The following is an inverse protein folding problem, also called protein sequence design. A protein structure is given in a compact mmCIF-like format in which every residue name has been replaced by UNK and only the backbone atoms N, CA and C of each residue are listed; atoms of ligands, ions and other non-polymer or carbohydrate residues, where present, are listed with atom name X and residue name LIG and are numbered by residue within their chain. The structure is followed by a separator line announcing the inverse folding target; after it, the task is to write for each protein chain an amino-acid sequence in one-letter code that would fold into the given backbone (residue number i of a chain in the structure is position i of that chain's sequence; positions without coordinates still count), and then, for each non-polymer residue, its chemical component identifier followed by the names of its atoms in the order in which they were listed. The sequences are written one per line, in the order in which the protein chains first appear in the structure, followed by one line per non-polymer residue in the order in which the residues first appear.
data_IF_717548991988
#
_entry.id   IF_717548991988
#
_cell.length_a   1.000
_cell.length_b   1.000
_cell.length_c   1.000
_cell.angle_alpha   90.00
_cell.angle_beta   90.00
_cell.angle_gamma   90.00
#
_symmetry.space_group_name_H-M   'P 1'
#
loop_
_entity.id
_entity.type
_entity.pdbx_description
1 polymer ?
#
# COMPACT_ATOMS: atom_id res chain seq x y z
N UNK A 1 -26.73 -8.63 6.94
CA UNK A 1 -26.34 -8.32 8.48
C UNK A 1 -27.30 -6.77 8.61
N UNK A 2 -27.32 -6.15 9.68
CA UNK A 2 -28.18 -5.15 10.01
C UNK A 2 -28.00 -3.96 8.39
N UNK A 3 -29.21 -3.09 8.59
CA UNK A 3 -29.36 -2.18 7.46
C UNK A 3 -28.13 -0.75 7.91
N UNK A 4 -28.43 -0.48 9.14
CA UNK A 4 -27.59 0.55 9.81
C UNK A 4 -26.08 0.02 9.66
N UNK A 5 -25.79 -0.83 9.96
CA UNK A 5 -23.87 -1.37 10.05
C UNK A 5 -23.91 -1.37 8.28
N UNK A 6 -24.89 -1.75 7.32
CA UNK A 6 -24.44 -1.56 6.15
C UNK A 6 -23.99 -0.29 5.46
N UNK A 7 -24.70 0.61 5.66
CA UNK A 7 -24.68 1.68 5.33
C UNK A 7 -23.75 2.31 5.63
N UNK A 8 -23.20 2.38 7.02
CA UNK A 8 -22.25 3.04 8.09
C UNK A 8 -20.50 2.37 7.20
N UNK A 9 -20.49 1.26 6.78
CA UNK A 9 -19.87 -0.02 6.16
C UNK A 9 -19.49 0.54 5.18
N UNK A 10 -20.78 1.03 4.25
CA UNK A 10 -20.44 1.83 3.17
C UNK A 10 -19.59 3.20 3.33
N UNK A 11 -19.62 3.96 4.11
CA UNK A 11 -19.42 5.03 3.90
C UNK A 11 -20.34 6.45 4.12
N UNK A 12 -21.52 5.88 4.15
CA UNK A 12 -22.90 6.65 3.91
C UNK A 12 -22.89 7.88 5.34
N UNK A 13 -22.42 7.36 6.72
CA UNK A 13 -21.96 8.66 7.58
C UNK A 13 -21.85 7.10 8.57
N UNK A 14 -21.89 8.16 9.74
CA UNK A 14 -21.90 8.02 11.07
C UNK A 14 -23.04 6.92 11.30
N UNK A 15 -23.24 6.40 12.68
CA UNK A 15 -24.57 5.72 13.23
C UNK A 15 -25.62 6.76 13.00
N UNK A 16 -25.16 7.67 14.03
CA UNK A 16 -26.22 8.25 14.06
C UNK A 16 -26.95 9.12 12.92
N UNK A 17 -26.06 9.83 12.00
CA UNK A 17 -26.38 10.31 10.60
C UNK A 17 -27.00 9.16 9.82
N UNK A 18 -26.96 7.95 9.69
CA UNK A 18 -27.28 7.14 8.71
C UNK A 18 -28.96 7.26 9.81
N UNK A 19 -28.83 7.17 10.65
CA UNK A 19 -29.99 6.94 11.37
C UNK A 19 -31.56 8.27 10.96
N UNK A 20 -31.02 9.48 10.79
CA UNK A 20 -31.63 10.63 10.46
C UNK A 20 -31.83 10.72 8.81
N UNK A 21 -30.74 9.41 7.49
CA UNK A 21 -31.01 9.86 6.95
C UNK A 21 -32.01 8.62 6.06
N UNK A 22 -32.18 7.44 7.03
CA UNK A 22 -33.26 6.89 7.20
C UNK A 22 -34.14 7.02 6.79
N UNK A 23 -34.77 7.45 8.60
CA UNK A 23 -35.73 9.04 8.34
C UNK A 23 -36.55 9.88 7.43
N UNK A 24 -35.28 10.35 6.82
CA UNK A 24 -35.35 11.59 5.64
C UNK A 24 -36.08 10.52 4.62
N UNK A 25 -35.95 8.92 4.20
CA UNK A 25 -35.94 8.73 3.15
C UNK A 25 -35.29 8.72 1.97
N UNK A 26 -34.03 8.84 2.46
CA UNK A 26 -32.57 8.98 1.58
C UNK A 26 -32.19 7.40 0.77
N UNK A 27 -32.87 6.36 1.63
CA UNK A 27 -32.75 5.15 1.43
C UNK A 27 -33.52 4.34 0.97
N UNK A 28 -33.21 3.37 -0.09
CA UNK A 28 -34.29 2.16 -0.47
C UNK A 28 -33.60 0.65 -0.20
N UNK A 29 -34.25 0.00 0.00
CA UNK A 29 -33.96 -1.24 0.00
C UNK A 29 -35.41 -2.05 -1.09
N UNK A 30 -34.24 -3.03 -2.11
CA UNK A 30 -35.22 -3.39 -3.46
C UNK A 30 -36.33 -2.44 -3.60
N UNK A 31 -36.04 -1.68 -4.07
CA UNK A 31 -36.94 -0.10 -4.79
C UNK A 31 -37.53 0.16 -3.31
N UNK A 32 -37.75 -0.10 -2.63
CA UNK A 32 -38.98 0.57 -1.44
C UNK A 32 -38.35 1.32 -0.29
N UNK A 33 -38.36 2.66 -0.14
CA UNK A 33 -37.79 3.79 0.63
C UNK A 33 -38.33 2.48 2.33
N UNK A 34 -36.81 2.57 3.09
CA UNK A 34 -36.74 2.12 3.97
C UNK A 34 -36.23 3.02 5.17
N UNK A 35 -37.23 2.80 6.52
CA UNK A 35 -36.86 4.02 7.46
C UNK A 35 -36.41 2.98 8.62
N UNK A 36 -36.12 1.53 9.06
CA UNK A 36 -35.63 1.09 9.99
C UNK A 36 -34.42 0.77 9.73
N UNK A 37 -33.41 1.16 10.68
CA UNK A 37 -32.25 1.05 10.70
C UNK A 37 -31.81 -0.30 11.48
N UNK A 38 -32.67 -1.37 12.05
CA UNK A 38 -33.00 -2.58 12.30
C UNK A 38 -33.46 -3.55 11.28
N UNK A 39 -33.95 -2.55 10.21
CA UNK A 39 -33.85 -4.10 9.10
C UNK A 39 -32.38 -5.20 8.91
N UNK A 40 -33.02 -6.42 8.70
CA UNK A 40 -31.63 -7.51 8.32
C UNK A 40 -31.89 -7.34 6.85
N UNK A 41 -30.76 -7.24 6.70
CA UNK A 41 -30.44 -7.46 5.04
C UNK A 41 -29.73 -8.73 4.68
N UNK A 42 -29.73 -8.87 3.38
CA UNK A 42 -28.47 -9.99 2.72
C UNK A 42 -27.23 -8.94 1.90
N UNK A 43 -26.66 -8.97 2.54
CA UNK A 43 -25.65 -7.93 1.63
C UNK A 43 -25.50 -8.09 0.27
N UNK A 44 -25.63 -9.94 -0.02
CA UNK A 44 -25.35 -10.22 -1.60
C UNK A 44 -25.92 -10.24 -2.54
N UNK A 45 -27.74 -9.89 -1.62
CA UNK A 45 -28.94 -10.25 -2.51
C UNK A 45 -29.43 -8.97 -2.77
N UNK A 46 -29.82 -8.69 -1.54
CA UNK A 46 -30.56 -7.26 -1.35
C UNK A 46 -29.59 -6.14 -1.76
N UNK A 47 -30.52 -5.07 -3.07
CA UNK A 47 -30.30 -3.98 -3.28
C UNK A 47 -30.73 -2.78 -2.61
N UNK A 48 -29.28 -2.16 -1.84
CA UNK A 48 -29.26 -1.27 -1.28
C UNK A 48 -29.18 0.07 -2.43
N UNK A 49 -30.26 1.51 -2.30
CA UNK A 49 -29.58 2.39 -2.62
C UNK A 49 -29.60 3.71 -1.59
N UNK A 50 -28.62 4.53 -2.11
CA UNK A 50 -28.72 6.18 -0.99
C UNK A 50 -28.95 6.63 -2.53
N UNK A 51 -29.90 8.01 -2.16
CA UNK A 51 -30.11 8.82 -2.96
C UNK A 51 -30.12 8.68 -4.32
N UNK A 52 -30.80 6.82 -5.07
CA UNK A 52 -30.74 6.58 -6.01
C UNK A 52 -29.46 5.83 -6.89
N UNK A 53 -28.36 5.85 -5.93
CA UNK A 53 -26.94 5.19 -6.35
C UNK A 53 -26.97 3.86 -5.43
N UNK A 54 -26.47 2.93 -6.02
CA UNK A 54 -26.78 1.29 -5.83
C UNK A 54 -25.35 1.59 -4.68
N UNK A 55 -25.15 0.89 -3.56
CA UNK A 55 -23.80 0.83 -2.77
C UNK A 55 -24.02 -0.98 -2.44
N UNK A 56 -22.33 -0.88 -2.85
CA UNK A 56 -21.79 -2.45 -2.92
C UNK A 56 -21.17 -2.31 -1.26
N UNK A 57 -21.83 -3.49 -1.05
CA UNK A 57 -20.62 -3.68 0.58
C UNK A 57 -19.50 -4.28 0.06
N UNK A 58 -17.97 -4.35 0.39
CA UNK A 58 -17.01 -4.16 0.68
C UNK A 58 -16.34 -5.06 1.58
N UNK A 59 -16.11 -6.22 1.82
CA UNK A 59 -15.40 -6.82 3.10
C UNK A 59 -14.12 -6.43 3.38
N UNK A 60 -13.15 -5.81 2.08
CA UNK A 60 -12.32 -5.53 2.13
C UNK A 60 -11.53 -4.97 1.15
N UNK A 61 -11.13 -3.92 1.09
CA UNK A 61 -10.62 -2.71 0.58
C UNK A 61 -9.36 -2.83 0.28
N UNK A 62 -8.81 -2.46 -1.12
CA UNK A 62 -7.24 -2.27 -1.20
C UNK A 62 -6.89 -0.91 -2.28
N UNK A 63 -6.01 -0.49 -1.89
CA UNK A 63 -5.57 0.89 -2.14
C UNK A 63 -3.60 0.53 -2.46
N UNK A 64 -3.93 1.15 -3.86
CA UNK A 64 -2.33 1.72 -4.56
C UNK A 64 -1.93 2.75 -4.25
N UNK A 65 -0.78 3.02 -3.47
CA UNK A 65 -0.59 4.50 -3.37
C UNK A 65 0.47 4.77 -3.68
N UNK A 66 0.86 5.92 -4.28
CA UNK A 66 2.35 6.21 -4.72
C UNK A 66 2.83 7.54 -3.53
N UNK A 67 3.09 6.86 -2.63
CA UNK A 67 3.74 7.50 -1.34
C UNK A 67 4.75 8.65 -1.41
N UNK A 68 3.94 9.76 -1.06
CA UNK A 68 5.51 11.01 -0.93
C UNK A 68 5.90 11.15 0.04
N UNK A 69 7.14 11.33 0.18
CA UNK A 69 8.75 11.74 0.90
C UNK A 69 7.40 12.75 1.97
N UNK A 70 8.24 12.94 3.06
CA UNK A 70 7.48 13.62 4.51
C UNK A 70 6.29 12.96 4.82
N UNK A 71 5.53 12.15 4.66
CA UNK A 71 4.83 11.38 4.75
C UNK A 71 4.84 9.99 5.36
N UNK A 72 4.27 9.82 7.08
CA UNK A 72 4.97 8.28 7.20
C UNK A 72 3.60 7.38 7.22
N UNK A 73 4.69 5.82 7.09
CA UNK A 73 3.77 4.77 6.96
C UNK A 73 3.07 4.17 7.93
N UNK A 74 1.86 5.24 8.76
CA UNK A 74 1.01 4.78 9.92
C UNK A 74 -0.15 5.23 9.36
N UNK A 75 -1.15 4.69 10.60
CA UNK A 75 -2.64 5.01 10.49
C UNK A 75 -2.71 6.16 11.27
N UNK A 76 -2.69 6.34 12.37
CA UNK A 76 -2.34 7.71 12.97
C UNK A 76 -0.39 8.57 13.39
N UNK A 77 -0.78 9.35 13.74
CA UNK A 77 0.74 10.39 14.83
C UNK A 77 0.42 11.40 14.72
N UNK A 78 0.69 12.05 16.05
CA UNK A 78 0.42 13.02 16.43
C UNK A 78 0.99 14.70 16.15
N UNK A 79 2.45 14.15 14.94
CA UNK A 79 3.28 15.01 15.32
C UNK A 79 3.32 15.22 13.26
N UNK A 80 3.51 14.04 12.73
CA UNK A 80 3.31 13.59 11.57
C UNK A 80 2.71 13.40 10.64
N UNK A 81 2.04 13.95 9.53
CA UNK A 81 1.10 13.40 8.43
C UNK A 81 1.10 12.20 8.32
N UNK A 82 0.29 11.43 7.80
CA UNK A 82 0.08 9.58 7.56
C UNK A 82 -0.17 9.58 6.22
N UNK A 83 0.07 8.31 5.91
CA UNK A 83 -0.84 7.89 4.38
C UNK A 83 -1.89 7.71 4.63
N UNK A 84 -2.24 7.54 5.89
CA UNK A 84 -4.05 7.20 6.12
C UNK A 84 -4.65 8.81 6.05
N UNK A 85 -4.09 9.67 5.94
CA UNK A 85 -4.39 11.27 5.61
C UNK A 85 -4.65 11.61 4.14
N UNK A 86 -3.93 10.87 3.20
CA UNK A 86 -4.39 11.37 1.88
C UNK A 86 -5.86 10.04 1.31
N UNK A 87 -5.36 9.22 2.25
CA UNK A 87 -6.99 8.42 1.47
C UNK A 87 -8.17 8.71 2.05
N UNK A 88 -8.91 8.21 0.93
CA UNK A 88 -10.24 8.45 1.57
C UNK A 88 -11.05 8.37 2.79
N UNK A 89 -12.56 8.83 2.94
CA UNK A 89 -13.34 8.13 4.19
C UNK A 89 -13.62 6.67 4.19
N UNK A 90 -13.56 6.19 3.20
CA UNK A 90 -13.82 4.92 3.13
C UNK A 90 -12.58 4.19 4.14
N UNK A 91 -11.65 4.11 3.58
CA UNK A 91 -10.26 3.92 4.06
C UNK A 91 -10.64 4.23 5.80
N UNK A 92 -10.96 4.95 5.93
CA UNK A 92 -10.78 5.55 7.42
C UNK A 92 -11.79 3.95 8.47
N UNK A 93 -12.93 4.26 7.97
CA UNK A 93 -14.28 3.48 7.59
C UNK A 93 -13.95 2.21 8.13
N UNK A 94 -13.32 1.53 6.86
CA UNK A 94 -12.78 0.10 7.37
C UNK A 94 -11.70 0.07 7.62
N UNK A 95 -10.98 0.87 8.92
CA UNK A 95 -9.96 0.42 9.36
C UNK A 95 -8.63 0.16 8.56
N UNK A 96 -8.01 0.90 7.04
CA UNK A 96 -7.24 0.49 6.25
C UNK A 96 -5.94 0.49 7.23
N UNK A 97 -5.00 -0.26 6.89
CA UNK A 97 -3.78 -0.02 7.01
C UNK A 97 -2.24 -0.05 6.21
N UNK A 98 -1.06 0.37 6.26
CA UNK A 98 -0.20 0.25 5.32
C UNK A 98 0.40 -1.42 5.62
N UNK A 99 0.27 -1.79 4.20
CA UNK A 99 1.09 -3.27 3.92
C UNK A 99 2.79 -3.28 4.16
N UNK A 100 3.36 -3.17 4.99
CA UNK A 100 4.48 -2.97 5.38
C UNK A 100 4.61 -1.14 5.70
N UNK A 101 6.06 -1.24 5.81
CA UNK A 101 6.59 0.79 5.83
C UNK A 101 7.60 1.46 4.69
N UNK A 102 7.28 1.88 4.30
CA UNK A 102 8.26 3.22 3.62
C UNK A 102 9.10 3.89 4.70
N UNK A 103 10.00 4.41 4.63
CA UNK A 103 10.47 5.52 5.44
C UNK A 103 10.19 6.41 4.85
N UNK A 104 9.98 8.07 6.05
CA UNK A 104 9.32 8.89 5.70
C UNK A 104 10.19 9.54 4.39
N UNK A 105 11.63 9.34 4.01
CA UNK A 105 11.69 10.34 2.82
C UNK A 105 12.21 8.95 1.89
N UNK A 106 11.43 7.69 1.72
CA UNK A 106 11.31 7.05 0.58
C UNK A 106 9.78 6.82 0.29
N UNK A 107 9.87 7.01 -1.12
CA UNK A 107 8.58 7.04 -1.84
C UNK A 107 8.08 5.58 -2.62
N UNK A 108 6.93 6.41 -3.51
CA UNK A 108 6.53 4.93 -4.22
C UNK A 108 5.27 3.77 -3.84
N UNK A 109 5.42 2.97 -4.87
CA UNK A 109 4.54 2.26 -4.08
C UNK A 109 4.37 1.75 -2.68
N UNK A 110 3.17 2.00 -2.58
CA UNK A 110 2.03 1.15 -0.83
C UNK A 110 1.07 0.41 -1.41
N UNK A 111 1.39 -0.52 -0.49
CA UNK A 111 -0.21 -1.24 -0.58
C UNK A 111 -0.88 -0.95 0.72
N UNK A 112 -2.40 -0.55 0.53
CA UNK A 112 -3.08 -0.21 2.01
C UNK A 112 -4.51 -0.58 2.04
N UNK A 113 -4.19 -1.82 3.09
CA UNK A 113 -5.70 -2.50 3.17
C UNK A 113 -6.18 -3.26 4.54
N UNK A 114 -7.51 -3.59 4.94
CA UNK A 114 -8.02 -3.58 5.82
C UNK A 114 -8.00 -5.24 5.63
N UNK A 115 -7.45 -6.01 4.69
CA UNK A 115 -6.93 -7.79 4.92
C UNK A 115 -5.53 -8.08 5.53
N UNK A 116 -6.26 -8.13 6.64
CA UNK A 116 -4.55 -9.09 7.40
C UNK A 116 -4.20 -10.03 6.95
N UNK A 117 -4.84 -11.06 6.40
CA UNK A 117 -4.25 -12.26 6.24
C UNK A 117 -3.34 -11.72 4.96
N UNK A 118 -4.26 -11.33 4.20
CA UNK A 118 -2.80 -10.86 3.05
C UNK A 118 -1.73 -10.05 3.12
N UNK A 119 -2.28 -8.82 4.03
CA UNK A 119 -0.76 -8.18 4.78
C UNK A 119 0.39 -9.12 5.36
N UNK A 120 -0.37 -10.09 5.89
CA UNK A 120 0.75 -10.95 6.88
C UNK A 120 1.01 -11.61 5.61
N UNK A 121 0.82 -12.37 4.58
CA UNK A 121 1.79 -12.99 3.73
C UNK A 121 2.43 -12.49 3.13
N UNK A 122 2.06 -11.10 2.65
CA UNK A 122 3.05 -10.40 2.19
C UNK A 122 4.31 -9.71 2.69
N UNK A 123 4.11 -9.74 3.91
CA UNK A 123 5.04 -9.32 4.66
C UNK A 123 5.80 -10.16 5.34
N UNK A 124 5.37 -11.56 5.34
CA UNK A 124 6.57 -12.56 5.90
C UNK A 124 7.62 -13.19 5.43
N UNK A 125 8.39 -13.00 6.03
CA UNK A 125 9.83 -13.48 5.64
C UNK A 125 10.26 -14.86 4.68
N UNK A 126 8.97 -15.91 5.64
CA UNK A 126 9.05 -17.03 4.68
C UNK A 126 8.77 -17.12 3.66
N UNK A 127 7.90 -16.36 2.87
CA UNK A 127 7.13 -16.22 1.11
C UNK A 127 8.04 -15.72 0.11
N UNK A 128 9.12 -14.66 0.66
CA UNK A 128 10.28 -14.47 0.01
C UNK A 128 9.47 -13.26 -1.04
N UNK A 129 8.65 -12.42 -0.89
CA UNK A 129 8.15 -11.84 -1.47
C UNK A 129 9.02 -10.73 -1.89
N UNK A 130 9.46 -10.27 -3.51
CA UNK A 130 10.12 -9.72 -3.66
C UNK A 130 9.67 -8.07 -3.88
N UNK A 131 10.58 -7.18 -3.70
CA UNK A 131 10.28 -5.35 -3.58
C UNK A 131 11.64 -4.49 -4.38
N UNK A 132 11.10 -4.33 -5.34
CA UNK A 132 11.67 -3.74 -6.39
C UNK A 132 11.73 -2.14 -6.26
N UNK A 133 13.07 -1.99 -5.95
CA UNK A 133 13.51 -0.20 -5.92
C UNK A 133 13.87 0.13 -6.71
N UNK A 134 14.03 1.70 -7.38
CA UNK A 134 14.96 2.84 -8.45
C UNK A 134 15.66 3.45 -7.26
N UNK A 135 16.77 3.48 -7.14
CA UNK A 135 17.77 4.22 -6.17
C UNK A 135 18.68 5.13 -6.96
N UNK A 136 18.72 6.74 -6.79
CA UNK A 136 19.68 7.37 -7.12
C UNK A 136 20.67 7.30 -5.95
N UNK A 137 22.17 7.18 -6.49
CA UNK A 137 23.42 7.08 -5.66
C UNK A 137 24.23 7.94 -5.78
N UNK A 138 24.72 8.84 -4.72
CA UNK A 138 25.88 9.18 -4.74
C UNK A 138 27.28 8.51 -4.89
N UNK A 139 27.82 8.65 -5.74
CA UNK A 139 28.68 7.44 -6.00
C UNK A 139 28.68 6.62 -7.03
N UNK A 140 29.53 5.87 -7.68
CA UNK A 140 29.64 4.92 -8.61
C UNK A 140 29.64 3.66 -8.00
N UNK A 141 28.34 3.45 -8.73
CA UNK A 141 28.45 1.84 -8.56
C UNK A 141 29.04 0.92 -9.35
N UNK A 142 29.37 -0.24 -9.16
CA UNK A 142 30.10 -1.02 -9.63
C UNK A 142 29.96 -2.84 -10.19
N UNK A 143 30.32 -3.47 -11.36
CA UNK A 143 30.10 -5.11 -11.19
C UNK A 143 30.23 -5.40 -9.79
N UNK A 144 31.89 -4.94 -9.04
CA UNK A 144 32.07 -5.57 -8.01
C UNK A 144 30.61 -5.07 -6.57
N UNK A 145 29.90 -4.21 -6.95
CA UNK A 145 28.89 -3.76 -6.04
C UNK A 145 27.69 -4.62 -6.41
N UNK A 146 27.36 -4.97 -7.33
CA UNK A 146 26.64 -6.34 -7.94
C UNK A 146 26.64 -7.27 -7.45
N UNK A 147 28.39 -8.03 -7.63
CA UNK A 147 28.32 -9.24 -6.80
C UNK A 147 28.75 -9.46 -5.70
N UNK A 148 28.96 -8.30 -4.54
CA UNK A 148 28.70 -8.03 -3.17
C UNK A 148 27.20 -8.56 -2.70
N UNK A 149 26.31 -7.68 -3.60
CA UNK A 149 24.40 -7.62 -3.16
C UNK A 149 24.26 -9.11 -3.51
N UNK A 150 24.47 -10.08 -4.89
CA UNK A 150 24.39 -11.03 -5.10
C UNK A 150 24.72 -11.98 -3.65
N UNK A 151 25.86 -11.61 -3.22
CA UNK A 151 26.42 -13.10 -2.22
C UNK A 151 25.46 -12.74 -0.58
N UNK A 152 24.83 -11.53 -0.81
CA UNK A 152 24.65 -11.16 0.63
C UNK A 152 25.39 -10.28 1.73
N UNK A 153 25.03 -9.43 2.00
CA UNK A 153 25.76 -8.21 2.61
C UNK A 153 25.59 -8.96 4.56
N UNK A 154 26.89 -8.56 4.67
CA UNK A 154 26.95 -8.78 6.23
C UNK A 154 26.71 -7.45 6.99
N UNK A 155 25.78 -7.06 7.37
CA UNK A 155 25.15 -5.76 8.18
C UNK A 155 25.93 -5.89 9.27
N UNK A 156 25.63 -4.83 10.16
CA UNK A 156 26.26 -5.00 12.10
C UNK A 156 25.26 -6.09 12.55
N UNK A 157 24.17 -6.18 12.67
CA UNK A 157 23.48 -6.68 13.13
C UNK A 157 21.93 -7.66 12.74
N UNK A 158 22.69 -7.70 10.67
CA UNK A 158 22.25 -8.81 10.67
C UNK A 158 22.75 -9.07 9.20
N UNK A 159 22.83 -10.15 8.81
CA UNK A 159 23.38 -10.53 6.71
C UNK A 159 22.22 -10.22 6.18
N UNK A 160 21.99 -9.94 4.70
CA UNK A 160 21.22 -9.63 4.19
C UNK A 160 21.20 -11.20 3.21
N UNK A 161 20.15 -11.44 2.86
CA UNK A 161 19.73 -12.22 1.80
C UNK A 161 20.37 -11.78 0.37
N UNK A 162 20.66 -12.51 -0.50
CA UNK A 162 21.40 -12.39 -2.13
C UNK A 162 20.22 -11.54 -2.56
N UNK A 163 20.57 -10.18 -2.99
CA UNK A 163 19.55 -9.47 -3.62
C UNK A 163 20.23 -9.27 -5.30
N UNK A 164 19.43 -8.72 -5.78
CA UNK A 164 19.65 -8.53 -7.31
C UNK A 164 20.13 -6.83 -7.39
N UNK A 165 20.95 -6.68 -7.91
CA UNK A 165 21.75 -5.08 -7.96
C UNK A 165 22.01 -5.03 -9.90
N UNK A 166 20.89 -4.05 -10.03
CA UNK A 166 20.92 -3.42 -11.88
C UNK A 166 21.72 -2.51 -11.74
N UNK A 167 22.86 -1.80 -12.16
CA UNK A 167 23.17 -0.35 -12.93
C UNK A 167 22.03 0.05 -14.31
N UNK A 168 21.64 1.08 -13.97
CA UNK A 168 20.95 1.93 -14.91
C UNK A 168 21.31 2.71 -15.89
N UNK A 169 21.89 3.17 -14.88
CA UNK A 169 22.77 4.60 -15.43
C UNK A 169 24.10 4.73 -14.66
N UNK A 170 25.06 5.48 -15.35
CA UNK A 170 26.35 6.24 -14.35
C UNK A 170 26.82 7.16 -15.08
N UNK A 171 26.44 8.40 -14.10
CA UNK A 171 27.29 9.37 -14.31
C UNK A 171 28.51 9.88 -14.02
N UNK A 172 29.76 9.37 -14.54
CA UNK A 172 30.71 9.77 -14.03
C UNK A 172 31.20 11.80 -13.77
N UNK A 173 30.68 11.72 -14.45
CA UNK A 173 31.03 13.56 -14.56
C UNK A 173 30.49 14.59 -12.88
N UNK A 174 29.03 13.39 -12.28
CA UNK A 174 28.31 13.98 -11.70
C UNK A 174 28.61 13.15 -10.53
N UNK A 175 29.92 12.04 -10.25
CA UNK A 175 29.70 11.07 -9.16
C UNK A 175 28.19 10.56 -8.77
N UNK A 176 27.44 9.88 -9.74
CA UNK A 176 26.71 9.39 -9.36
C UNK A 176 25.74 8.58 -10.16
N UNK A 177 24.62 7.32 -9.98
CA UNK A 177 24.28 5.76 -10.69
C UNK A 177 23.26 5.78 -10.13
N UNK A 178 22.58 5.49 -10.75
CA UNK A 178 20.92 5.12 -11.06
C UNK A 178 20.92 3.59 -11.12
N UNK A 179 20.46 3.36 -10.31
CA UNK A 179 20.07 1.22 -9.97
C UNK A 179 19.02 1.10 -9.92
N UNK A 180 18.57 -0.26 -9.88
CA UNK A 180 17.67 -1.25 -9.49
C UNK A 180 18.17 -2.26 -8.27
N UNK A 181 17.21 -2.40 -7.26
CA UNK A 181 17.96 -3.29 -6.65
C UNK A 181 16.35 -4.12 -6.12
N UNK A 182 16.79 -5.34 -6.43
CA UNK A 182 15.33 -6.57 -5.99
C UNK A 182 15.53 -7.15 -4.20
N UNK A 183 15.41 -7.33 -3.53
CA UNK A 183 15.19 -8.02 -2.24
C UNK A 183 13.93 -8.80 -1.62
N UNK A 184 13.92 -9.78 -1.05
CA UNK A 184 13.59 -10.30 -0.18
C UNK A 184 12.70 -10.17 0.59
N UNK A 185 13.20 -9.16 1.48
CA UNK A 185 13.26 -8.43 2.84
C UNK A 185 12.89 -7.49 3.05
N UNK A 186 12.60 -6.97 4.32
CA UNK A 186 12.14 -5.95 4.77
C UNK A 186 12.74 -5.08 5.70
N UNK A 187 14.45 -5.54 6.36
CA UNK A 187 14.52 -4.57 7.14
C UNK A 187 15.01 -2.90 7.70
N UNK A 188 14.98 -3.04 8.37
CA UNK A 188 15.07 -1.20 8.29
C UNK A 188 16.35 -0.58 8.07
N UNK A 189 15.56 0.28 7.10
CA UNK A 189 17.06 0.98 6.42
C UNK A 189 17.64 0.19 5.40
N UNK A 190 16.99 -1.38 4.68
CA UNK A 190 17.75 -2.44 3.92
C UNK A 190 18.35 -1.45 3.18
N UNK A 191 18.16 -1.05 2.40
CA UNK A 191 18.84 -0.87 0.84
C UNK A 191 19.60 0.49 1.03
N UNK A 192 19.59 1.66 1.46
CA UNK A 192 19.91 2.67 1.90
C UNK A 192 21.41 2.03 3.15
N UNK A 193 21.73 1.01 3.51
CA UNK A 193 22.61 -0.01 3.78
C UNK A 193 23.60 -0.73 3.81
N UNK A 194 23.11 -1.19 2.87
CA UNK A 194 23.51 -2.11 1.52
C UNK A 194 24.41 -1.36 0.71
N UNK A 195 23.67 0.02 0.03
CA UNK A 195 24.24 0.48 -0.54
C UNK A 195 25.87 1.28 0.26
N UNK A 196 25.62 2.02 1.29
CA UNK A 196 26.64 2.28 2.11
C UNK A 196 27.80 1.00 2.67
N UNK A 197 27.65 0.13 2.61
CA UNK A 197 28.59 -0.94 2.71
C UNK A 197 29.10 -0.99 1.91
N UNK A 198 29.29 -1.05 0.75
CA UNK A 198 29.70 -0.46 -0.63
C UNK A 198 30.33 0.76 -0.46
N UNK A 199 30.07 2.16 0.08
CA UNK A 199 30.80 3.12 0.41
C UNK A 199 30.12 4.28 -0.25
N UNK A 200 28.74 4.09 -0.54
CA UNK A 200 28.05 4.74 -1.14
C UNK A 200 26.54 5.68 -0.28
N UNK A 201 26.31 6.97 -1.13
CA UNK A 201 25.17 6.72 -0.35
C UNK A 201 23.69 6.46 -1.19
N UNK A 202 22.37 6.32 -0.73
CA UNK A 202 21.22 6.94 -1.29
C UNK A 202 20.68 8.08 -1.06
N UNK A 203 20.61 8.58 -2.58
CA UNK A 203 19.95 10.14 -2.28
C UNK A 203 18.18 10.29 -2.48
N UNK A 204 17.91 9.13 -3.42
CA UNK A 204 16.45 8.99 -3.45
C UNK A 204 15.97 7.65 -3.62
N UNK A 205 14.67 7.51 -3.23
CA UNK A 205 14.44 5.70 -3.14
C UNK A 205 13.14 5.58 -3.34
N UNK A 206 13.13 4.90 -4.30
CA UNK A 206 11.41 4.23 -5.10
C UNK A 206 11.45 3.33 -4.81
N UNK A 207 10.25 2.84 -4.60
CA UNK A 207 9.43 1.58 -4.38
C UNK A 207 8.80 1.06 -5.64
N UNK A 208 9.08 0.64 -6.81
CA UNK A 208 8.68 0.15 -8.16
C UNK A 208 7.26 -0.77 -8.04
N UNK A 209 7.86 -2.29 -7.34
CA UNK A 209 7.73 -3.35 -7.27
C UNK A 209 6.85 -3.71 -5.71
N UNK A 210 6.16 -4.68 -5.68
CA UNK A 210 6.19 -5.45 -4.34
C UNK A 210 4.61 -6.77 -4.83
N UNK A 211 5.41 -7.99 -5.09
CA UNK A 211 5.12 -9.03 -5.76
C UNK A 211 4.73 -8.75 -7.33
N UNK A 212 3.32 -9.10 -7.05
CA UNK A 212 3.14 -8.99 -8.71
C UNK A 212 2.41 -7.36 -8.71
N UNK A 213 2.76 -6.84 -7.93
CA UNK A 213 1.75 -5.09 -7.85
C UNK A 213 3.00 -4.25 -8.37
N UNK A 214 3.08 -4.00 -9.80
CA UNK A 214 3.74 -2.60 -10.13
C UNK A 214 2.94 -1.43 -10.03
N UNK A 215 3.88 -0.18 -9.57
CA UNK A 215 3.43 1.29 -9.52
C UNK A 215 2.99 1.37 -10.58
N UNK A 216 2.04 1.90 -10.71
CA UNK A 216 0.57 2.70 -11.70
C UNK A 216 1.81 3.91 -12.12
N UNK A 217 2.04 4.05 -13.04
CA UNK A 217 2.70 5.31 -13.75
C UNK A 217 2.33 6.74 -14.05
N UNK A 218 0.30 6.34 -13.74
CA UNK A 218 0.29 7.09 -13.99
C UNK A 218 -0.15 8.14 -12.53
N UNK A 219 -0.03 7.56 -11.53
CA UNK A 219 -0.10 8.34 -10.10
C UNK A 219 0.80 9.04 -9.89
N UNK A 220 0.38 10.69 -9.87
CA UNK A 220 1.70 10.97 -8.75
C UNK A 220 2.07 11.25 -7.44
N UNK A 221 3.32 11.63 -6.98
CA UNK A 221 3.07 11.25 -5.66
C UNK A 221 2.02 12.24 -4.89
N UNK A 222 1.61 10.95 -3.51
CA UNK A 222 0.51 11.38 -3.22
C UNK A 222 -0.90 11.00 -3.39
N UNK A 223 -0.80 10.67 -4.61
CA UNK A 223 -2.20 9.91 -5.89
C UNK A 223 -2.44 8.57 -5.50
N UNK A 224 -3.37 8.14 -5.25
CA UNK A 224 -3.62 6.48 -4.81
C UNK A 224 -5.27 6.24 -5.79
N UNK A 225 -5.41 5.08 -5.95
CA UNK A 225 -6.71 4.45 -6.64
C UNK A 225 -6.91 3.11 -5.81
N UNK A 226 -7.96 2.50 -6.52
CA UNK A 226 -7.83 1.12 -5.77
C UNK A 226 -7.68 0.07 -6.76
N UNK A 227 -7.07 -1.07 -6.43
CA UNK A 227 -6.15 -1.93 -7.19
C UNK A 227 -7.36 -2.78 -8.39
N UNK A 228 -7.07 -2.88 -9.30
CA UNK A 228 -7.98 -3.50 -9.97
C UNK A 228 -8.28 -4.96 -9.91
N UNK A 229 -9.09 -5.54 -10.52
CA UNK A 229 -9.46 -6.85 -10.03
C UNK A 229 -8.36 -8.01 -10.13
N UNK A 230 -8.02 -7.94 -11.79
CA UNK A 230 -6.95 -8.42 -12.46
C UNK A 230 -5.36 -8.36 -11.26
N UNK A 231 -5.15 -7.22 -10.87
CA UNK A 231 -3.99 -7.00 -9.69
C UNK A 231 -4.30 -7.65 -8.64
N UNK A 232 -5.48 -7.73 -8.08
CA UNK A 232 -5.76 -8.28 -6.86
C UNK A 232 -5.24 -9.69 -7.16
N UNK A 233 -6.60 -10.36 -8.03
CA UNK A 233 -6.24 -11.65 -8.06
C UNK A 233 -4.52 -12.21 -9.12
N UNK A 234 -3.87 -12.11 -9.43
CA UNK A 234 -2.86 -11.70 -9.56
C UNK A 234 -1.66 -12.09 -8.36
N UNK A 235 -1.85 -10.69 -7.03
CA UNK A 235 -1.47 -10.98 -6.18
C UNK A 235 -1.77 -11.84 -4.90
N UNK A 236 -2.93 -12.47 -4.77
CA UNK A 236 -3.73 -13.51 -4.38
C UNK A 236 -3.00 -15.39 -4.86
N UNK A 237 -2.38 -15.15 -6.01
CA UNK A 237 -2.59 -16.32 -6.44
C UNK A 237 -0.95 -16.51 -6.18
N UNK A 238 -0.21 -15.31 -6.34
CA UNK A 238 1.46 -15.40 -5.93
C UNK A 238 1.62 -15.56 -4.10
N UNK A 239 0.32 -15.58 -3.25
CA UNK A 239 1.00 -16.16 -2.11
C UNK A 239 -0.10 -17.58 -1.47
N UNK A 240 -0.81 -17.76 -2.40
CA UNK A 240 -1.05 -19.39 -1.99
C UNK A 240 -0.39 -20.21 -1.87
#
# INVERSE_FOLDING_TARGET
MRLDKFLVACAVGSRTEVKNLLKAGHVTVNGKKEKSAKLQIDEKIDEIRFDGQVLEYEEFVYYMMNKPQGVISATEDPKHRTVLDLLDNLARTKEVFPVGRLDIDTHGLLLLTNDGQLAHALLSPKRHVDKTYMAQVKGIMTQEDVETFAKGIPLKDFTCQPARLELVSIDTAKNQSQIRVTIAEGKFHQVKRMVAYCGKEVVDLQRLTMGTLVLDENLQRGEWRRLTKEELEALLANIA
#
